data_IF_758016376150
#
_entry.id   IF_758016376150
#
_cell.length_a   1.000
_cell.length_b   1.000
_cell.length_c   1.000
_cell.angle_alpha   90.00
_cell.angle_beta   90.00
_cell.angle_gamma   90.00
#
_symmetry.space_group_name_H-M   'P 1'
#
loop_
_entity.id
_entity.type
_entity.pdbx_description
1 polymer ?
#
# COMPACT_ATOMS: atom_id res chain seq x y z
N UNK A 1 -41.58 -5.95 -2.37
CA UNK A 1 -41.32 -6.16 -3.68
C UNK A 1 -39.67 -6.68 -3.45
N UNK A 2 -38.59 -7.52 -3.73
CA UNK A 2 -37.10 -7.16 -3.41
C UNK A 2 -36.82 -6.87 -4.51
N UNK A 3 -36.18 -5.50 -5.30
CA UNK A 3 -35.42 -5.49 -6.30
C UNK A 3 -34.32 -6.65 -6.64
N UNK A 4 -34.35 -7.49 -7.85
CA UNK A 4 -33.24 -8.48 -7.71
C UNK A 4 -31.95 -7.69 -7.47
N UNK A 5 -31.05 -7.57 -6.90
CA UNK A 5 -29.80 -7.16 -6.97
C UNK A 5 -28.31 -7.79 -7.39
N UNK A 6 -28.50 -8.08 -8.41
CA UNK A 6 -27.42 -8.59 -9.20
C UNK A 6 -25.73 -7.67 -9.11
N UNK A 7 -25.62 -8.00 -8.30
CA UNK A 7 -24.17 -7.26 -8.16
C UNK A 7 -23.14 -8.10 -8.93
N UNK A 8 -22.89 -7.64 -10.29
CA UNK A 8 -21.86 -8.46 -11.20
C UNK A 8 -21.51 -7.07 -12.25
N UNK A 9 -20.25 -7.30 -12.25
CA UNK A 9 -19.52 -6.48 -13.35
C UNK A 9 -18.53 -7.28 -13.48
N UNK A 10 -18.35 -8.87 -13.95
CA UNK A 10 -17.83 -9.59 -14.54
C UNK A 10 -16.12 -9.61 -14.42
N UNK A 11 -15.73 -10.41 -13.23
CA UNK A 11 -15.72 -9.88 -11.51
C UNK A 11 -14.44 -8.45 -11.96
N UNK A 12 -14.69 -7.04 -11.51
CA UNK A 12 -13.91 -6.33 -11.54
C UNK A 12 -13.02 -6.15 -12.81
N UNK A 13 -13.57 -5.77 -13.92
CA UNK A 13 -13.82 -6.40 -15.35
C UNK A 13 -12.31 -7.13 -15.50
N UNK A 14 -12.65 -8.70 -15.23
CA UNK A 14 -11.47 -9.87 -14.96
C UNK A 14 -10.04 -8.96 -14.63
N UNK A 15 -10.08 -8.82 -13.34
CA UNK A 15 -9.29 -7.94 -12.01
C UNK A 15 -8.56 -6.83 -12.76
N UNK A 16 -9.42 -6.26 -13.51
CA UNK A 16 -8.84 -4.94 -14.81
C UNK A 16 -8.33 -5.46 -15.77
N UNK A 17 -8.69 -6.37 -16.45
CA UNK A 17 -8.48 -7.23 -17.58
C UNK A 17 -6.80 -7.24 -17.00
N UNK A 18 -6.76 -8.30 -16.13
CA UNK A 18 -5.12 -8.84 -15.45
C UNK A 18 -4.35 -7.73 -14.52
N UNK A 19 -4.91 -7.01 -14.19
CA UNK A 19 -4.40 -5.63 -14.70
C UNK A 19 -3.02 -4.66 -15.29
N UNK A 20 -4.24 -4.74 -16.36
CA UNK A 20 -3.86 -4.75 -17.48
C UNK A 20 -3.07 -5.15 -18.21
N UNK A 21 -2.73 -6.81 -18.21
CA UNK A 21 -2.03 -7.55 -18.73
C UNK A 21 -0.43 -7.61 -17.90
N UNK A 22 -0.68 -7.86 -16.74
CA UNK A 22 0.12 -6.96 -15.63
C UNK A 22 1.60 -6.07 -15.84
N UNK A 23 0.92 -4.83 -16.33
CA UNK A 23 1.49 -3.72 -16.76
C UNK A 23 2.24 -4.21 -17.99
N UNK A 24 1.67 -4.77 -19.03
CA UNK A 24 1.88 -5.12 -20.08
C UNK A 24 3.67 -5.78 -20.06
N UNK A 25 3.66 -7.16 -19.05
CA UNK A 25 4.64 -7.74 -18.75
C UNK A 25 5.78 -7.43 -18.52
N UNK A 26 5.58 -6.33 -17.14
CA UNK A 26 6.61 -5.42 -16.61
C UNK A 26 7.54 -4.92 -17.90
N UNK A 27 6.92 -4.32 -18.85
CA UNK A 27 7.39 -3.79 -19.82
C UNK A 27 8.90 -4.69 -20.87
N UNK A 28 8.25 -5.55 -20.80
CA UNK A 28 9.86 -6.36 -21.98
C UNK A 28 10.54 -6.94 -21.69
N UNK A 29 11.51 -7.49 -20.27
CA UNK A 29 12.26 -7.85 -19.30
C UNK A 29 14.21 -7.52 -19.96
N UNK A 30 14.49 -7.95 -19.33
CA UNK A 30 14.77 -9.01 -18.09
C UNK A 30 14.85 -8.70 -16.44
N UNK A 31 15.73 -6.74 -16.21
CA UNK A 31 15.57 -6.18 -15.36
C UNK A 31 15.97 -4.69 -15.81
N UNK A 32 14.53 -4.05 -16.03
CA UNK A 32 14.64 -2.82 -16.49
C UNK A 32 14.93 -2.19 -15.07
N UNK A 33 16.16 -1.32 -14.70
CA UNK A 33 16.86 -0.63 -13.73
C UNK A 33 17.49 -0.69 -12.47
N UNK A 34 18.75 0.11 -12.17
CA UNK A 34 19.39 -0.21 -11.25
C UNK A 34 19.12 -0.65 -10.02
N UNK A 35 18.13 0.00 -9.71
CA UNK A 35 17.75 -0.07 -8.21
C UNK A 35 16.61 -1.83 -8.01
N UNK A 36 16.56 -2.57 -8.64
CA UNK A 36 16.29 -3.94 -8.48
C UNK A 36 17.47 -5.05 -8.45
N UNK A 37 18.88 -4.38 -8.41
CA UNK A 37 19.76 -5.03 -8.22
C UNK A 37 20.09 -6.00 -7.02
N UNK A 38 20.05 -5.18 -6.02
CA UNK A 38 20.48 -5.41 -4.49
C UNK A 38 19.04 -6.45 -4.23
N UNK A 39 18.01 -5.98 -4.58
CA UNK A 39 16.87 -7.23 -4.06
C UNK A 39 16.91 -8.71 -4.73
N UNK A 40 17.03 -8.64 -6.01
CA UNK A 40 17.20 -9.41 -6.62
C UNK A 40 18.77 -10.68 -6.07
N UNK A 41 19.95 -9.76 -6.07
CA UNK A 41 20.75 -10.42 -4.97
C UNK A 41 20.84 -10.81 -3.79
N UNK A 42 20.16 -10.24 -3.25
CA UNK A 42 19.91 -10.62 -1.62
C UNK A 42 19.05 -12.48 -2.28
N UNK A 43 18.23 -12.00 -2.77
CA UNK A 43 17.22 -13.05 -2.90
C UNK A 43 17.98 -14.33 -3.57
N UNK A 44 18.68 -14.03 -4.50
CA UNK A 44 19.99 -15.15 -5.23
C UNK A 44 21.06 -15.63 -4.06
N UNK A 45 21.68 -14.88 -2.96
CA UNK A 45 22.18 -15.43 -1.60
C UNK A 45 21.42 -16.10 -0.87
N UNK A 46 20.18 -16.11 -0.52
CA UNK A 46 19.61 -16.66 -0.35
C UNK A 46 19.36 -16.10 1.22
N UNK A 47 19.07 -14.51 1.58
CA UNK A 47 19.04 -14.33 2.44
C UNK A 47 17.15 -13.54 2.98
N UNK A 48 16.62 -14.67 3.57
CA UNK A 48 15.08 -14.52 3.92
C UNK A 48 14.64 -13.43 4.76
N UNK A 49 15.94 -12.85 5.61
CA UNK A 49 15.31 -11.39 6.06
C UNK A 49 16.60 -10.70 6.49
N UNK A 50 16.10 -9.38 6.56
CA UNK A 50 17.19 -8.26 6.70
C UNK A 50 17.56 -8.49 8.15
N UNK A 51 19.13 -8.49 8.20
CA UNK A 51 19.93 -8.05 9.13
C UNK A 51 19.91 -6.85 10.44
N UNK A 52 19.46 -5.50 9.68
CA UNK A 52 19.23 -4.17 10.47
C UNK A 52 17.87 -3.33 9.99
N UNK A 53 17.60 -2.83 10.92
CA UNK A 53 16.29 -1.83 10.87
C UNK A 53 16.51 -0.73 9.92
N UNK A 54 16.93 -0.12 9.24
CA UNK A 54 17.14 0.59 8.09
C UNK A 54 15.91 1.24 7.77
N UNK A 55 16.08 2.52 6.91
CA UNK A 55 15.10 3.39 6.34
C UNK A 55 14.95 2.36 4.90
N UNK A 56 16.13 1.53 4.50
CA UNK A 56 16.04 0.97 3.14
C UNK A 56 15.98 -0.36 3.33
N UNK A 57 16.00 -1.12 4.03
CA UNK A 57 16.17 -2.22 4.33
C UNK A 57 14.77 -3.34 3.91
N UNK A 58 13.27 -2.54 4.27
CA UNK A 58 12.23 -3.11 3.71
C UNK A 58 11.94 -5.15 4.36
N UNK A 59 11.96 -5.31 5.40
CA UNK A 59 12.19 -6.41 6.18
C UNK A 59 10.87 -7.64 5.43
N UNK A 60 9.97 -7.12 4.92
CA UNK A 60 8.42 -7.93 4.73
C UNK A 60 8.57 -7.97 2.72
N UNK A 61 9.08 -7.40 2.36
CA UNK A 61 9.43 -7.08 0.89
C UNK A 61 10.68 -8.04 0.75
N UNK A 62 12.18 -7.87 1.55
CA UNK A 62 13.02 -8.77 1.42
C UNK A 62 12.60 -10.50 1.50
N UNK A 63 12.04 -10.66 2.44
CA UNK A 63 11.17 -11.71 3.05
C UNK A 63 10.55 -12.81 1.95
N UNK A 64 9.19 -11.86 0.85
CA UNK A 64 8.42 -12.64 -0.54
C UNK A 64 9.54 -12.45 -1.17
N UNK A 65 10.33 -11.35 -1.58
CA UNK A 65 11.34 -11.98 -2.57
C UNK A 65 12.01 -13.20 -2.64
N UNK A 66 12.48 -13.45 -1.24
CA UNK A 66 13.39 -14.69 -1.55
C UNK A 66 12.42 -15.79 -1.23
N UNK A 67 11.32 -15.97 -0.67
CA UNK A 67 10.67 -16.94 -1.08
C UNK A 67 10.15 -16.89 -2.42
N UNK A 68 9.32 -16.10 -3.00
CA UNK A 68 9.46 -16.32 -4.05
C UNK A 68 10.33 -16.41 -5.38
N UNK A 69 11.12 -16.08 -4.92
CA UNK A 69 12.08 -16.49 -5.70
C UNK A 69 13.09 -18.05 -5.87
N UNK A 70 12.77 -18.41 -4.69
CA UNK A 70 13.17 -19.60 -4.32
C UNK A 70 11.95 -21.12 -4.54
N UNK A 71 11.07 -20.03 -4.78
CA UNK A 71 9.59 -21.00 -5.47
C UNK A 71 9.76 -21.14 -6.91
N UNK A 72 9.70 -19.62 -7.46
CA UNK A 72 9.37 -19.63 -8.72
C UNK A 72 10.39 -19.26 -9.82
N UNK A 73 12.40 -18.51 -9.37
CA UNK A 73 12.82 -18.44 -9.71
C UNK A 73 12.85 -16.91 -10.75
N UNK A 74 13.94 -16.63 -10.62
CA UNK A 74 14.43 -15.39 -10.93
C UNK A 74 13.31 -14.48 -12.31
N UNK A 75 13.49 -15.15 -13.10
CA UNK A 75 12.33 -14.48 -14.56
C UNK A 75 11.15 -14.31 -13.45
N UNK A 76 10.70 -14.99 -12.67
CA UNK A 76 9.38 -14.67 -12.02
C UNK A 76 8.92 -13.46 -11.13
N UNK A 77 9.95 -13.66 -10.53
CA UNK A 77 10.57 -12.54 -9.14
C UNK A 77 10.48 -11.33 -9.93
N UNK A 78 11.20 -10.83 -11.24
CA UNK A 78 11.24 -9.40 -12.11
C UNK A 78 9.65 -9.38 -12.17
N UNK A 79 8.86 -10.01 -12.16
CA UNK A 79 7.17 -9.91 -12.60
C UNK A 79 6.44 -9.61 -11.33
N UNK A 80 7.06 -9.73 -10.27
CA UNK A 80 6.45 -9.60 -8.79
C UNK A 80 5.51 -8.82 -8.59
N UNK A 81 6.09 -7.37 -8.53
CA UNK A 81 5.36 -6.09 -8.45
C UNK A 81 4.05 -5.78 -9.45
N UNK A 82 4.43 -6.62 -11.07
CA UNK A 82 3.10 -6.14 -11.69
C UNK A 82 2.01 -7.00 -11.23
N UNK A 83 2.46 -8.26 -10.92
CA UNK A 83 1.44 -8.87 -10.19
C UNK A 83 0.68 -8.64 -9.24
N UNK A 84 1.45 -7.48 -8.38
CA UNK A 84 0.89 -7.07 -6.96
C UNK A 84 -0.65 -5.84 -7.65
N UNK A 85 -0.53 -5.62 -8.85
CA UNK A 85 -1.43 -4.75 -9.34
C UNK A 85 -2.74 -5.45 -9.25
N UNK A 86 -2.69 -7.02 -9.28
CA UNK A 86 -3.95 -7.72 -9.80
C UNK A 86 -4.80 -7.52 -8.57
N UNK A 87 -4.42 -8.00 -7.40
CA UNK A 87 -4.85 -7.59 -6.24
C UNK A 87 -5.15 -5.86 -5.62
N UNK A 88 -4.09 -5.33 -6.26
CA UNK A 88 -4.53 -3.86 -6.29
C UNK A 88 -6.19 -3.05 -6.89
N UNK A 89 -6.12 -3.33 -8.17
CA UNK A 89 -7.38 -3.36 -8.73
C UNK A 89 -8.51 -4.00 -8.09
N UNK A 90 -8.29 -4.85 -7.45
CA UNK A 90 -9.62 -5.53 -6.81
C UNK A 90 -10.10 -4.62 -5.69
N UNK A 91 -8.79 -4.18 -4.58
CA UNK A 91 -8.83 -3.94 -3.26
C UNK A 91 -9.41 -2.15 -4.14
N UNK A 92 -8.61 -1.38 -4.51
CA UNK A 92 -9.85 0.17 -5.36
C UNK A 92 -11.19 -0.28 -5.43
N UNK A 93 -11.31 -1.24 -6.07
CA UNK A 93 -12.83 -1.51 -6.60
C UNK A 93 -13.71 -1.33 -5.16
N UNK A 94 -12.94 -2.89 -4.16
CA UNK A 94 -14.33 -2.72 -2.99
C UNK A 94 -13.86 -1.33 -2.22
N UNK A 95 -12.95 -1.05 -2.02
CA UNK A 95 -12.60 0.53 -1.46
C UNK A 95 -14.19 1.49 -2.19
N UNK A 96 -13.62 1.63 -3.34
CA UNK A 96 -14.57 2.58 -4.20
C UNK A 96 -16.39 2.26 -3.57
N UNK A 97 -16.34 0.76 -3.86
CA UNK A 97 -17.95 0.60 -3.61
C UNK A 97 -18.28 0.69 -2.26
N UNK A 98 -17.15 0.79 -1.26
CA UNK A 98 -17.14 0.87 0.33
C UNK A 98 -17.56 2.64 0.69
N UNK A 99 -17.25 3.22 -0.29
CA UNK A 99 -17.51 4.42 -0.33
C UNK A 99 -18.64 5.40 -0.87
N UNK A 100 -19.20 4.51 -1.01
CA UNK A 100 -20.70 4.80 -2.20
C UNK A 100 -21.12 4.48 -3.79
N UNK A 101 -19.64 4.33 -3.94
CA UNK A 101 -19.82 4.23 -5.55
C UNK A 101 -20.60 3.41 -6.46
N UNK A 102 -21.34 3.56 -7.17
CA UNK A 102 -22.31 2.48 -8.14
C UNK A 102 -20.79 1.77 -8.61
N UNK A 103 -21.42 0.58 -9.39
CA UNK A 103 -20.37 -0.69 -9.67
C UNK A 103 -19.62 -0.02 -10.89
N UNK A 104 -20.05 0.74 -11.94
CA UNK A 104 -19.84 0.97 -12.89
C UNK A 104 -18.55 2.05 -12.73
N UNK A 105 -18.63 2.92 -11.57
CA UNK A 105 -17.80 4.09 -11.05
C UNK A 105 -16.51 3.35 -10.51
N UNK A 106 -16.86 2.79 -9.73
CA UNK A 106 -15.93 1.38 -8.99
C UNK A 106 -15.02 0.99 -10.26
N UNK A 107 -15.04 0.49 -11.05
CA UNK A 107 -14.36 -0.14 -12.13
C UNK A 107 -13.97 1.03 -12.72
N UNK A 108 -13.88 2.27 -12.79
CA UNK A 108 -13.17 3.69 -13.24
C UNK A 108 -12.26 4.04 -12.15
N UNK A 109 -12.92 3.72 -11.27
CA UNK A 109 -11.70 4.15 -9.93
C UNK A 109 -10.32 3.34 -10.16
N UNK A 110 -10.61 1.82 -10.28
CA UNK A 110 -9.53 0.64 -10.42
C UNK A 110 -8.70 1.46 -11.65
N UNK A 111 -9.20 1.41 -12.97
CA UNK A 111 -8.83 2.20 -14.24
C UNK A 111 -7.83 3.08 -14.22
N UNK A 112 -8.52 4.56 -13.73
CA UNK A 112 -7.69 5.52 -13.17
C UNK A 112 -5.94 5.21 -12.16
N UNK A 113 -6.62 4.13 -11.30
CA UNK A 113 -5.87 3.92 -10.19
C UNK A 113 -4.24 3.18 -11.14
N UNK A 114 -5.10 1.99 -11.67
CA UNK A 114 -3.89 1.36 -12.48
C UNK A 114 -3.25 1.68 -13.32
N UNK A 115 -3.85 2.16 -14.44
CA UNK A 115 -3.21 3.45 -15.47
C UNK A 115 -2.23 4.17 -14.86
N UNK A 116 -2.52 5.27 -13.37
CA UNK A 116 -1.61 6.37 -13.41
C UNK A 116 -0.17 5.78 -13.38
N UNK A 117 0.55 7.07 -14.41
CA UNK A 117 1.57 7.03 -14.67
C UNK A 117 2.87 6.40 -13.03
N UNK A 118 2.63 7.17 -12.05
CA UNK A 118 3.29 6.78 -11.17
C UNK A 118 3.10 4.95 -10.55
N UNK A 119 1.74 4.62 -11.15
CA UNK A 119 1.59 3.25 -10.76
C UNK A 119 2.07 2.33 -11.68
N UNK A 120 2.14 2.85 -12.80
CA UNK A 120 2.83 2.02 -13.94
C UNK A 120 4.61 1.75 -13.84
N UNK A 121 5.09 3.30 -13.40
CA UNK A 121 6.27 3.19 -13.41
C UNK A 121 6.63 2.12 -12.42
N UNK A 122 6.59 2.08 -10.99
CA UNK A 122 6.26 1.53 -9.78
C UNK A 122 6.26 -0.04 -10.27
N UNK A 123 5.29 -0.54 -10.90
CA UNK A 123 4.72 -1.90 -11.04
C UNK A 123 6.14 -2.63 -12.27
N UNK A 124 6.63 -1.80 -12.85
CA UNK A 124 7.84 -2.17 -13.66
C UNK A 124 9.30 -2.12 -12.98
N UNK A 125 9.36 -1.84 -11.69
CA UNK A 125 10.54 -2.10 -10.96
C UNK A 125 10.09 -2.80 -9.63
N UNK A 126 11.39 -3.40 -8.88
CA UNK A 126 11.36 -3.95 -7.81
C UNK A 126 11.41 -3.24 -6.59
N UNK A 127 10.21 -2.55 -6.48
CA UNK A 127 9.87 -1.46 -5.56
C UNK A 127 9.10 -1.81 -4.51
N UNK A 128 9.55 -1.14 -3.31
CA UNK A 128 8.33 -1.54 -1.98
C UNK A 128 6.98 -1.33 -2.17
N UNK A 129 6.89 0.20 -2.87
CA UNK A 129 5.27 1.00 -2.61
C UNK A 129 4.03 0.18 -3.51
N UNK A 130 4.09 -0.90 -3.68
CA UNK A 130 3.15 -1.60 -4.51
C UNK A 130 2.50 -2.62 -3.75
N UNK A 131 3.74 -3.21 -3.02
CA UNK A 131 3.33 -4.17 -1.71
C UNK A 131 2.65 -3.38 -0.62
N UNK A 132 3.35 -2.06 -0.40
CA UNK A 132 3.03 -1.42 0.96
C UNK A 132 1.61 -0.64 0.77
N UNK A 133 1.57 -0.30 -0.64
CA UNK A 133 -0.32 0.24 -1.34
C UNK A 133 -0.95 -1.08 -0.73
N UNK A 134 -0.88 -1.70 -1.20
CA UNK A 134 -1.96 -2.98 -0.91
C UNK A 134 -2.37 -3.08 0.68
N UNK A 135 -1.39 -3.29 1.67
CA UNK A 135 -1.72 -3.32 2.98
C UNK A 135 -2.34 -2.02 3.11
N UNK A 136 -1.97 -0.63 2.78
CA UNK A 136 -2.41 0.53 3.19
C UNK A 136 -3.95 0.37 3.23
N UNK A 137 -3.84 0.32 1.94
CA UNK A 137 -5.71 0.34 1.10
C UNK A 137 -6.93 -0.73 1.57
N UNK A 138 -6.03 -1.58 1.77
CA UNK A 138 -6.54 -3.21 2.58
C UNK A 138 -7.49 -3.11 3.90
N UNK A 139 -6.24 -1.92 4.79
CA UNK A 139 -6.94 -1.11 5.64
C UNK A 139 -7.56 0.03 6.03
N UNK A 140 -8.15 0.73 4.97
CA UNK A 140 -9.12 1.81 4.64
C UNK A 140 -10.45 0.99 4.18
N UNK A 141 -10.28 -0.10 3.67
CA UNK A 141 -11.31 -0.81 2.69
C UNK A 141 -12.10 -1.98 4.32
N UNK A 142 -11.00 -2.45 5.22
CA UNK A 142 -11.63 -2.88 6.03
C UNK A 142 -12.53 -2.46 7.12
N UNK A 143 -12.33 -0.73 7.00
CA UNK A 143 -12.69 -0.20 7.92
C UNK A 143 -14.06 0.37 7.27
N UNK A 144 -14.07 0.95 5.98
CA UNK A 144 -15.11 1.47 5.11
C UNK A 144 -16.16 0.41 4.59
N UNK A 145 -15.87 -1.08 4.57
CA UNK A 145 -16.71 -2.12 4.07
C UNK A 145 -18.00 -2.54 5.13
N UNK A 146 -19.14 -1.82 5.47
CA UNK A 146 -20.39 -2.25 5.74
C UNK A 146 -20.62 -3.70 5.92
N UNK A 147 -19.65 -4.73 5.65
CA UNK A 147 -19.87 -5.89 5.85
C UNK A 147 -20.03 -6.72 7.22
N UNK A 148 -20.85 -7.61 7.81
CA UNK A 148 -21.39 -7.93 9.43
C UNK A 148 -20.18 -8.87 9.26
N UNK A 149 -19.62 -9.29 8.37
CA UNK A 149 -18.73 -10.31 8.57
C UNK A 149 -17.28 -10.39 9.60
N UNK A 150 -17.05 -9.58 9.80
CA UNK A 150 -16.21 -9.25 10.99
C UNK A 150 -17.07 -8.33 12.39
N UNK A 151 -17.14 -8.93 13.37
CA UNK A 151 -16.95 -7.47 14.22
C UNK A 151 -16.11 -6.26 14.33
N UNK A 152 -16.26 -5.36 15.39
CA UNK A 152 -15.63 -3.93 15.40
C UNK A 152 -14.28 -4.82 15.84
N UNK A 153 -14.28 -5.48 16.91
CA UNK A 153 -12.64 -5.48 17.49
C UNK A 153 -11.72 -6.48 16.74
N UNK A 154 -12.41 -7.58 15.93
CA UNK A 154 -11.40 -8.03 14.57
C UNK A 154 -11.19 -7.44 13.64
N UNK A 155 -12.08 -6.33 13.24
CA UNK A 155 -11.62 -5.02 12.58
C UNK A 155 -10.49 -4.27 12.86
N UNK A 156 -10.47 -4.05 14.04
CA UNK A 156 -9.51 -3.26 14.50
C UNK A 156 -8.50 -4.06 14.57
N UNK A 157 -8.40 -5.05 15.17
CA UNK A 157 -7.05 -6.10 14.98
C UNK A 157 -6.90 -6.54 13.49
N UNK A 158 -7.44 -7.00 12.97
CA UNK A 158 -7.09 -6.39 11.41
C UNK A 158 -6.37 -5.46 10.61
N UNK A 159 -7.21 -4.45 10.70
CA UNK A 159 -6.08 -3.33 10.51
C UNK A 159 -4.73 -2.71 11.35
N UNK A 160 -4.76 -3.50 12.55
CA UNK A 160 -3.17 -3.65 12.88
C UNK A 160 -2.81 -4.36 12.60
N UNK A 161 -2.93 -5.82 11.77
CA UNK A 161 -2.24 -6.74 11.40
C UNK A 161 -1.65 -5.77 9.77
N UNK A 162 -2.41 -5.32 9.47
CA UNK A 162 -2.52 -4.74 7.99
C UNK A 162 -1.59 -3.70 8.33
N UNK A 163 -1.35 -2.88 8.87
CA UNK A 163 -0.27 -2.06 9.45
C UNK A 163 1.06 -2.23 10.14
N UNK A 164 1.04 -3.19 10.49
CA UNK A 164 2.24 -3.60 10.86
C UNK A 164 3.11 -4.60 9.37
N UNK A 165 2.26 -5.05 8.71
CA UNK A 165 2.70 -5.45 7.43
C UNK A 165 3.32 -4.55 6.75
N UNK A 166 2.34 -3.01 6.58
CA UNK A 166 2.65 -1.84 5.74
C UNK A 166 4.01 -1.40 6.66
N UNK A 167 3.95 -1.48 7.62
CA UNK A 167 5.36 -0.88 7.84
C UNK A 167 6.54 -1.95 8.53
N UNK A 168 6.04 -3.12 8.21
CA UNK A 168 7.75 -3.83 8.20
C UNK A 168 8.08 -3.97 6.12
N UNK A 169 6.82 -3.36 5.60
CA UNK A 169 7.56 -2.94 4.09
C UNK A 169 8.36 -1.56 3.99
N UNK A 170 7.22 -0.68 4.83
CA UNK A 170 8.03 0.93 4.47
C UNK A 170 7.10 1.68 5.24
N UNK A 171 8.01 2.98 6.09
CA UNK A 171 8.32 3.87 6.82
C UNK A 171 6.93 4.88 6.98
N UNK A 172 6.75 4.98 5.53
CA UNK A 172 5.61 6.15 5.07
C UNK A 172 4.16 5.53 5.56
N UNK A 173 3.90 4.20 5.71
CA UNK A 173 2.57 3.58 6.88
C UNK A 173 2.36 4.68 7.69
N UNK A 174 3.43 5.26 8.38
CA UNK A 174 2.78 6.24 9.93
C UNK A 174 2.05 7.00 8.94
N UNK A 175 2.28 7.86 8.31
CA UNK A 175 1.89 9.26 7.30
C UNK A 175 0.49 8.69 6.88
N UNK A 176 0.84 8.01 6.24
CA UNK A 176 -0.16 7.50 5.00
C UNK A 176 -1.40 6.54 5.41
N UNK A 177 -1.40 6.36 6.99
CA UNK A 177 -2.55 5.54 7.52
C UNK A 177 -2.68 6.21 8.75
N UNK A 178 -2.34 7.79 8.59
CA UNK A 178 -2.78 9.12 10.02
C UNK A 178 -3.62 9.19 9.97
N UNK A 179 -4.54 9.86 8.70
CA UNK A 179 -5.73 10.08 8.90
C UNK A 179 -6.94 8.57 8.88
N UNK A 180 -6.90 7.31 9.00
CA UNK A 180 -7.64 6.09 9.15
C UNK A 180 -7.53 5.84 10.72
N UNK A 181 -6.36 6.44 11.34
CA UNK A 181 -6.04 5.87 12.51
C UNK A 181 -7.06 7.73 13.58
N UNK A 182 -7.08 8.78 12.87
CA UNK A 182 -7.34 9.63 13.70
C UNK A 182 -8.87 9.35 13.44
N UNK A 183 -9.72 8.75 12.51
CA UNK A 183 -11.21 8.61 12.26
C UNK A 183 -11.60 7.15 13.02
N UNK A 184 -10.66 6.59 13.28
CA UNK A 184 -10.73 5.20 14.20
C UNK A 184 -10.50 5.89 15.80
N UNK A 185 -9.44 6.40 15.91
CA UNK A 185 -9.30 7.21 17.48
C UNK A 185 -10.85 8.03 17.71
N UNK A 186 -11.66 8.63 16.93
CA UNK A 186 -12.76 9.50 16.67
C UNK A 186 -14.15 8.24 17.10
N UNK A 187 -14.14 7.39 16.28
CA UNK A 187 -15.07 6.17 16.36
C UNK A 187 -14.60 5.19 17.82
N UNK A 188 -13.18 5.46 17.75
CA UNK A 188 -13.48 3.38 18.74
C UNK A 188 -12.52 4.20 19.71
N UNK A 189 -12.43 5.42 20.33
CA UNK A 189 -11.62 5.78 21.12
C UNK A 189 -10.78 5.07 21.54
N UNK A 190 -9.94 4.26 22.96
CA UNK A 190 -9.82 3.74 23.92
C UNK A 190 -9.31 2.20 23.10
N UNK A 191 -10.50 1.77 22.36
CA UNK A 191 -10.78 0.01 21.68
C UNK A 191 -9.42 0.61 20.22
N UNK A 192 -9.17 1.28 19.88
CA UNK A 192 -8.23 1.63 18.47
C UNK A 192 -6.55 0.95 19.61
N UNK A 193 -6.76 1.10 20.62
CA UNK A 193 -5.17 -0.12 21.03
C UNK A 193 -5.39 -1.22 20.45
N UNK A 194 -6.18 -2.32 19.97
CA UNK A 194 -6.81 -3.36 19.56
C UNK A 194 -5.92 -3.60 18.66
N UNK A 195 -5.24 -2.33 17.57
CA UNK A 195 -4.94 -2.48 16.61
C UNK A 195 -3.37 -2.68 16.86
N UNK A 196 -3.08 -2.63 18.28
CA UNK A 196 -1.33 -2.79 18.48
C UNK A 196 -0.37 -3.91 18.69
N UNK A 197 -1.57 -5.28 18.78
CA UNK A 197 -1.10 -6.69 19.26
C UNK A 197 -1.27 -7.07 17.67
N UNK A 198 -1.84 -6.62 16.85
CA UNK A 198 -2.19 -6.86 15.12
C UNK A 198 -1.08 -6.43 14.54
N UNK A 199 -0.44 -5.27 14.99
CA UNK A 199 0.60 -4.69 14.57
C UNK A 199 1.76 -5.26 14.84
N UNK A 200 2.15 -6.21 16.40
CA UNK A 200 3.06 -6.75 16.37
C UNK A 200 3.25 -7.72 15.79
N UNK A 201 1.69 -8.73 15.29
CA UNK A 201 1.86 -9.87 14.14
C UNK A 201 2.17 -9.41 12.91
N UNK A 202 1.56 -8.16 12.18
CA UNK A 202 1.85 -7.96 11.24
C UNK A 202 3.56 -7.22 10.92
N UNK A 203 4.04 -6.87 11.99
CA UNK A 203 5.78 -6.42 11.37
C UNK A 203 6.59 -7.30 12.08
N UNK A 204 6.42 -8.53 12.50
CA UNK A 204 6.81 -9.84 12.79
C UNK A 204 8.29 -10.28 11.84
N UNK A 205 7.73 -9.74 10.54
CA UNK A 205 8.67 -9.91 9.42
C UNK A 205 10.44 -8.83 9.83
N UNK A 206 10.29 -7.87 10.38
CA UNK A 206 11.29 -7.16 11.03
C UNK A 206 11.87 -7.27 12.25
N UNK A 207 11.46 -8.28 13.34
CA UNK A 207 11.57 -8.96 14.70
C UNK A 207 13.37 -9.70 14.75
N UNK A 208 13.66 -9.90 12.90
CA UNK A 208 15.04 -10.34 13.13
C UNK A 208 16.22 -9.37 12.77
N UNK A 209 15.57 -8.56 12.30
CA UNK A 209 16.51 -6.98 11.78
C UNK A 209 16.56 -5.94 13.53
N UNK A 210 15.54 -6.30 14.38
CA UNK A 210 15.24 -5.61 15.23
C UNK A 210 16.30 -6.42 16.67
N UNK A 211 15.98 -7.51 16.74
CA UNK A 211 16.73 -8.32 17.56
C UNK A 211 18.52 -8.59 17.13
N UNK A 212 18.73 -8.28 15.80
CA UNK A 212 20.09 -8.38 15.44
C UNK A 212 20.51 -6.81 15.97
N UNK A 213 20.07 -5.48 15.56
CA UNK A 213 20.05 -4.40 16.33
C UNK A 213 19.99 -4.38 17.32
N UNK A 214 19.41 -4.86 18.25
CA UNK A 214 19.95 -4.99 19.81
C UNK A 214 20.84 -5.99 20.06
N UNK A 215 21.17 -7.04 19.39
CA UNK A 215 22.44 -7.35 19.84
C UNK A 215 23.32 -6.87 19.31
N UNK A 216 23.35 -5.71 18.61
CA UNK A 216 24.81 -5.19 18.05
C UNK A 216 24.38 -4.03 19.39
N UNK A 217 23.87 -3.66 20.24
CA UNK A 217 24.13 -2.55 21.35
C UNK A 217 22.89 -1.28 20.82
N UNK A 218 22.54 -1.50 19.65
CA UNK A 218 21.93 -0.40 19.60
C UNK A 218 20.39 -0.80 20.58
N UNK A 219 19.81 0.93 21.37
CA UNK A 219 18.42 1.02 22.20
C UNK A 219 17.53 0.73 20.97
N UNK A 220 16.40 0.27 21.96
CA UNK A 220 15.07 0.95 20.82
C UNK A 220 14.59 1.69 20.64
N UNK A 221 14.61 2.93 20.96
CA UNK A 221 15.03 4.13 20.67
C UNK A 221 14.97 4.48 19.28
N UNK A 222 17.16 3.98 19.44
CA UNK A 222 17.91 4.79 18.18
C UNK A 222 17.46 3.66 17.37
N UNK A 223 17.06 2.47 17.23
CA UNK A 223 16.25 1.44 16.58
C UNK A 223 15.16 2.35 15.82
N UNK A 224 14.29 3.13 16.48
CA UNK A 224 12.73 3.51 15.96
C UNK A 224 13.36 4.55 15.08
N UNK A 225 14.33 6.03 15.43
CA UNK A 225 14.60 7.18 14.93
C UNK A 225 15.36 6.31 13.56
N UNK A 226 16.34 5.33 13.76
CA UNK A 226 17.24 5.31 12.67
C UNK A 226 16.29 4.83 11.66
N UNK A 227 15.28 3.85 11.75
CA UNK A 227 13.86 3.68 10.96
C UNK A 227 13.12 4.53 10.49
N UNK A 228 12.22 5.53 11.36
CA UNK A 228 11.56 6.53 10.99
C UNK A 228 12.24 7.70 10.10
N UNK A 229 13.67 8.30 10.32
CA UNK A 229 14.43 9.22 9.93
C UNK A 229 15.36 9.33 9.20
N UNK A 230 16.00 7.36 9.29
CA UNK A 230 17.02 7.55 8.13
C UNK A 230 18.08 8.33 8.34
N UNK A 231 18.58 8.79 10.03
CA UNK A 231 19.43 9.50 10.14
C UNK A 231 20.14 8.73 11.56
N UNK A 232 21.13 7.38 11.43
CA UNK A 232 21.54 7.63 12.59
C UNK A 232 22.66 8.45 13.02
N UNK A 233 22.56 8.43 14.38
CA UNK A 233 22.51 9.35 15.19
C UNK A 233 24.90 9.62 15.24
N UNK A 234 25.15 8.44 14.87
CA UNK A 234 26.54 8.06 14.81
C UNK A 234 27.52 7.70 13.99
N UNK A 235 26.16 7.70 12.85
CA UNK A 235 26.74 7.07 11.43
C UNK A 235 26.66 7.94 10.18
N UNK A 236 27.06 9.26 9.81
CA UNK A 236 26.82 9.34 8.27
C UNK A 236 27.29 9.22 7.50
N UNK A 237 25.98 8.25 6.85
CA UNK A 237 25.90 7.10 5.58
C UNK A 237 24.93 8.09 4.47
N UNK A 238 25.16 7.45 3.34
CA UNK A 238 23.92 8.00 2.31
C UNK A 238 22.46 7.41 2.95
N UNK A 239 22.24 7.14 3.67
CA UNK A 239 20.97 6.66 4.39
C UNK A 239 20.21 7.88 4.34
N UNK A 240 20.93 9.08 4.40
CA UNK A 240 20.41 9.99 4.33
C UNK A 240 18.97 10.46 3.62
N UNK A 241 19.22 9.76 2.02
CA UNK A 241 18.59 10.01 0.90
C UNK A 241 17.36 8.63 0.92
N UNK A 242 17.05 7.89 1.94
CA UNK A 242 16.14 7.37 2.41
C UNK A 242 15.42 7.91 3.48
N UNK A 243 15.30 9.18 3.88
CA UNK A 243 14.40 9.63 5.33
C UNK A 243 12.88 9.89 5.03
N UNK A 244 12.05 9.79 6.09
CA UNK A 244 10.59 10.31 5.39
C UNK A 244 10.73 11.47 5.85
N UNK A 245 11.40 12.65 6.27
CA UNK A 245 11.17 13.94 6.35
C UNK A 245 12.34 14.54 5.51
N UNK A 246 12.46 14.37 4.49
CA UNK A 246 12.73 15.38 3.26
C UNK A 246 11.89 16.04 2.34
N UNK A 247 11.25 17.19 2.88
CA UNK A 247 10.46 17.75 2.27
C UNK A 247 11.48 18.68 1.36
N UNK A 248 12.19 18.89 1.28
CA UNK A 248 13.79 19.86 1.03
C UNK A 248 13.76 19.37 -0.93
N UNK A 249 14.29 17.47 -0.67
CA UNK A 249 13.87 17.40 -2.35
C UNK A 249 12.71 17.33 -3.06
N UNK A 250 11.66 17.09 -2.10
CA UNK A 250 10.32 16.79 -2.80
C UNK A 250 9.75 18.41 -3.01
N UNK A 251 10.48 19.78 -3.43
CA UNK A 251 10.71 20.89 -3.22
C UNK A 251 11.31 21.26 -4.17
N UNK A 252 12.30 20.48 -4.47
CA UNK A 252 13.35 20.98 -5.46
C UNK A 252 13.17 20.33 -7.01
N UNK A 253 12.44 19.29 -6.89
CA UNK A 253 11.47 18.49 -8.59
C UNK A 253 9.96 19.30 -8.30
N UNK A 254 10.18 20.46 -8.64
CA UNK A 254 8.65 21.32 -9.27
C UNK A 254 8.10 20.83 -9.97
N UNK A 255 8.78 20.49 -11.21
CA UNK A 255 7.99 20.33 -12.30
C UNK A 255 7.40 18.40 -12.38
N UNK A 256 7.97 17.57 -11.33
CA UNK A 256 7.80 16.51 -11.14
C UNK A 256 6.68 16.56 -10.18
N UNK A 257 6.86 17.44 -9.30
CA UNK A 257 5.56 17.40 -8.03
C UNK A 257 4.50 17.65 -8.73
N UNK A 258 4.15 18.82 -9.09
CA UNK A 258 3.50 19.51 -10.67
C UNK A 258 2.71 18.20 -11.30
N UNK A 259 3.39 17.71 -11.89
CA UNK A 259 3.15 16.64 -13.07
C UNK A 259 2.62 15.09 -12.17
N UNK A 260 3.13 15.00 -11.04
CA UNK A 260 2.35 13.97 -9.90
C UNK A 260 1.16 14.76 -9.04
N UNK A 261 0.96 16.02 -9.30
CA UNK A 261 -0.21 16.59 -8.94
C UNK A 261 -1.49 16.39 -10.10
N UNK A 262 -0.86 16.81 -10.82
CA UNK A 262 -2.09 16.51 -12.00
C UNK A 262 -2.22 15.73 -12.80
N UNK A 263 -1.54 14.53 -12.38
CA UNK A 263 -1.76 12.94 -12.61
C UNK A 263 -2.88 12.48 -11.87
N UNK A 264 -2.59 12.77 -10.22
CA UNK A 264 -3.04 12.52 -9.10
C UNK A 264 -4.31 12.98 -8.98
N UNK A 265 -4.34 14.41 -9.97
CA UNK A 265 -6.07 14.80 -9.31
C UNK A 265 -7.19 15.27 -10.38
N UNK A 266 -6.23 14.86 -11.63
CA UNK A 266 -7.20 15.11 -13.42
C UNK A 266 -8.14 14.06 -13.37
N UNK A 267 -7.59 12.64 -12.95
CA UNK A 267 -9.03 11.42 -12.88
C UNK A 267 -9.56 12.17 -12.12
N UNK A 268 -9.76 12.72 -10.64
CA UNK A 268 -10.45 12.75 -9.37
C UNK A 268 -11.38 13.95 -9.66
N UNK A 269 -10.59 14.79 -10.43
CA UNK A 269 -11.72 15.81 -10.68
C UNK A 269 -12.75 15.88 -11.72
N UNK A 270 -11.74 15.20 -12.20
CA UNK A 270 -13.03 14.84 -13.80
C UNK A 270 -13.88 13.77 -13.19
N UNK A 271 -13.69 12.93 -12.14
CA UNK A 271 -14.73 12.15 -11.64
C UNK A 271 -15.87 13.08 -10.79
N UNK A 272 -15.08 13.97 -10.45
CA UNK A 272 -15.89 14.59 -9.42
C UNK A 272 -17.08 15.59 -10.14
N UNK A 273 -16.63 15.82 -11.08
CA UNK A 273 -17.40 16.98 -12.59
C UNK A 273 -18.18 16.06 -13.30
N UNK A 274 -17.72 15.11 -13.89
CA UNK A 274 -18.73 14.06 -14.57
C UNK A 274 -19.72 13.51 -13.64
N UNK A 275 -19.53 13.21 -12.31
CA UNK A 275 -20.66 12.90 -11.46
C UNK A 275 -20.57 12.81 -10.31
N UNK A 276 -20.82 14.38 -10.49
CA UNK A 276 -21.13 14.98 -9.03
C UNK A 276 -22.02 13.93 -7.96
N UNK A 277 -21.50 13.89 -6.75
CA UNK A 277 -22.79 13.22 -5.62
C UNK A 277 -24.14 14.22 -5.83
N UNK A 278 -24.94 13.22 -5.64
CA UNK A 278 -26.08 14.00 -5.61
C UNK A 278 -25.75 14.86 -3.57
N UNK A 279 -25.62 15.79 -3.77
CA UNK A 279 -26.20 16.18 -2.12
C UNK A 279 -27.19 16.08 -2.16
N UNK A 280 -27.71 14.71 -1.69
CA UNK A 280 -29.68 14.29 -1.34
C UNK A 280 -29.59 15.20 -0.26
N UNK A 281 -30.03 16.74 -0.10
CA UNK A 281 -30.65 17.00 1.08
C UNK A 281 -31.17 15.82 1.80
N UNK A 282 -30.64 15.72 2.82
CA UNK A 282 -31.52 15.29 4.21
C UNK A 282 -32.75 16.21 3.94
N UNK A 283 -34.29 15.65 3.97
CA UNK A 283 -35.34 16.54 3.68
C UNK A 283 -35.87 16.68 2.21
N UNK A 284 -36.51 15.64 1.82
CA UNK A 284 -37.46 15.78 0.87
C UNK A 284 -37.73 14.22 0.16
N UNK A 285 -38.36 13.37 0.67
CA UNK A 285 -39.07 11.89 0.06
C UNK A 285 -39.96 12.78 -1.33
N UNK A 286 -38.87 12.06 -2.27
CA UNK A 286 -39.49 11.95 -4.12
C UNK A 286 -38.93 10.95 -4.21
N UNK A 287 -40.03 9.71 -3.90
CA UNK A 287 -40.23 8.56 -5.45
C UNK A 287 -40.15 9.39 -6.62
N UNK A 288 -38.87 8.60 -7.29
CA UNK A 288 -39.17 9.15 -8.57
C UNK A 288 -39.30 6.88 -9.72
N UNK A 289 -40.22 6.88 -10.18
CA UNK A 289 -40.28 5.43 -10.89
C UNK A 289 -38.50 4.92 -11.69
#
# INVERSE_FOLDING_TARGET
>A
MPPDSRTSIAMPLFLLGAAIAASFLASSGPVQWMENGMFLANAREGHYFSQSLGPLEHPLYQLLNSVFFTLFGSRALSLLNSLLLVPLAWIVYRLAQSLGAGPRQAVLAGAATVLAHGVFWVSTKAEVYLLHTLFVLLAYTLQFNDSNRLTPLKKLFMIGVLTGMAASTHQLTFVVLLPLYLHLLYLYKARVLITLPGFMLGFATAAVAVFNDLNTGLGLLDIARRYLTGASAIIAGPEWQGSLLRFDELLEERNAAILVLLSLIGPQLAGLLLFPRRVGCGCCGVRRC
#
